data_IF_539156163679
#
_entry.id   IF_539156163679
#
_cell.length_a   1.000
_cell.length_b   1.000
_cell.length_c   1.000
_cell.angle_alpha   90.00
_cell.angle_beta   90.00
_cell.angle_gamma   90.00
#
_symmetry.space_group_name_H-M   'P 1'
#
loop_
_entity.id
_entity.type
_entity.pdbx_description
1 polymer ?
#
# COMPACT_ATOMS: atom_id res chain seq x y z
N UNK A 1 -9.67 16.18 24.55
CA UNK A 1 -9.59 15.59 24.62
C UNK A 1 -9.40 15.54 23.78
N UNK A 2 -8.70 15.30 23.06
CA UNK A 2 -8.31 15.41 23.00
C UNK A 2 -7.90 14.96 21.61
N UNK A 3 -7.32 15.25 21.02
CA UNK A 3 -6.86 14.64 19.65
C UNK A 3 -6.30 13.38 20.07
N UNK A 4 -6.84 12.52 20.00
CA UNK A 4 -6.44 11.53 20.16
C UNK A 4 -5.07 10.86 19.16
N UNK A 5 -3.77 10.21 19.58
CA UNK A 5 -2.91 9.69 18.98
C UNK A 5 -3.12 8.73 17.93
N UNK A 6 -4.44 8.57 18.21
CA UNK A 6 -5.22 7.37 17.34
C UNK A 6 -5.73 7.57 16.60
N UNK A 7 -6.22 9.01 16.23
CA UNK A 7 -6.84 9.65 14.84
C UNK A 7 -5.59 9.56 14.02
N UNK A 8 -4.10 10.29 14.68
CA UNK A 8 -3.07 10.39 13.99
C UNK A 8 -2.39 8.88 13.41
N UNK A 9 -2.40 7.84 14.39
CA UNK A 9 -2.27 6.87 13.58
C UNK A 9 -3.01 6.05 12.51
N UNK A 10 -4.53 6.40 12.85
CA UNK A 10 -5.06 5.90 11.67
C UNK A 10 -4.94 6.47 9.97
N UNK A 11 -4.00 7.44 10.23
CA UNK A 11 -3.69 8.13 8.69
C UNK A 11 -2.41 7.72 8.78
N UNK A 12 -1.50 6.87 8.87
CA UNK A 12 0.00 6.35 8.40
C UNK A 12 -0.23 6.22 7.15
N UNK A 13 1.06 6.65 6.66
CA UNK A 13 1.23 6.01 5.28
C UNK A 13 1.08 4.37 5.32
N UNK A 14 1.35 3.37 6.13
CA UNK A 14 1.18 2.44 5.81
C UNK A 14 -0.32 1.81 5.95
N UNK A 15 -0.89 1.77 6.57
CA UNK A 15 -2.44 2.06 6.99
C UNK A 15 -3.17 1.97 5.38
N UNK A 16 -2.95 3.39 5.23
CA UNK A 16 -3.48 4.42 4.10
C UNK A 16 -3.25 2.92 2.89
N UNK A 17 -1.80 2.76 2.67
CA UNK A 17 -1.41 1.57 1.81
C UNK A 17 -2.15 0.19 1.69
N UNK A 18 -2.00 -0.13 2.87
CA UNK A 18 -2.68 -1.14 2.61
C UNK A 18 -4.68 -1.31 2.89
N UNK A 19 -5.60 -0.02 3.07
CA UNK A 19 -6.57 0.11 2.22
C UNK A 19 -6.66 0.45 1.02
N UNK A 20 -5.57 0.67 0.50
CA UNK A 20 -5.71 1.08 -1.20
C UNK A 20 -5.59 -0.86 -1.61
N UNK A 21 -4.59 -1.22 -1.00
CA UNK A 21 -4.33 -2.71 -1.64
C UNK A 21 -5.73 -3.65 -1.46
N UNK A 22 -6.14 -3.39 -0.51
CA UNK A 22 -7.44 -4.48 0.05
C UNK A 22 -8.38 -3.67 -1.19
N UNK A 23 -8.43 -2.72 -1.35
CA UNK A 23 -9.71 -2.33 -2.30
C UNK A 23 -9.16 -2.67 -3.26
N UNK A 24 -8.18 -2.75 -4.12
CA UNK A 24 -7.86 -3.20 -5.55
C UNK A 24 -7.82 -4.97 -5.41
N UNK A 25 -7.61 -5.57 -4.32
CA UNK A 25 -8.04 -6.99 -4.31
C UNK A 25 -9.76 -7.46 -4.42
N UNK A 26 -10.19 -6.45 -3.78
CA UNK A 26 -11.89 -6.55 -4.11
C UNK A 26 -12.22 -5.91 -5.07
N UNK A 27 -11.63 -5.82 -6.01
CA UNK A 27 -11.49 -4.95 -7.55
C UNK A 27 -12.55 -3.93 -7.39
N UNK A 28 -12.26 -3.08 -6.08
CA UNK A 28 -13.29 -1.82 -5.75
C UNK A 28 -12.15 -0.50 -6.40
N UNK A 29 -11.05 -1.03 -7.01
CA UNK A 29 -10.04 0.17 -7.47
C UNK A 29 -8.89 -0.72 -8.79
N UNK A 30 -8.89 0.02 -9.84
CA UNK A 30 -7.98 -0.57 -11.12
C UNK A 30 -6.65 -0.26 -11.18
N UNK A 31 -5.81 -0.84 -11.48
CA UNK A 31 -4.47 -0.90 -11.55
C UNK A 31 -4.05 0.60 -11.67
N UNK A 32 -4.49 0.96 -12.72
CA UNK A 32 -3.84 2.82 -12.46
C UNK A 32 -4.24 3.49 -11.47
N UNK A 33 -5.21 3.64 -10.96
CA UNK A 33 -5.62 4.20 -10.05
C UNK A 33 -4.74 3.86 -8.38
N UNK A 34 -4.95 1.97 -8.59
CA UNK A 34 -3.52 2.05 -7.68
C UNK A 34 -2.64 2.70 -6.92
N UNK A 35 -1.87 2.83 -8.73
CA UNK A 35 -0.62 2.81 -9.19
C UNK A 35 -0.59 4.90 -8.51
N UNK A 36 -1.33 5.08 -8.96
CA UNK A 36 -1.67 6.74 -8.56
C UNK A 36 -1.80 7.06 -7.21
N UNK A 37 -2.77 6.52 -6.68
CA UNK A 37 -2.77 6.46 -5.13
C UNK A 37 -1.44 6.69 -4.33
N UNK A 38 -0.79 5.24 -4.49
CA UNK A 38 -0.01 4.62 -3.61
C UNK A 38 1.34 5.26 -3.90
N UNK A 39 1.87 6.05 -4.97
CA UNK A 39 2.74 6.79 -5.40
C UNK A 39 2.61 8.48 -4.85
N UNK A 40 1.32 8.83 -4.92
CA UNK A 40 0.66 9.77 -4.00
C UNK A 40 1.14 10.23 -2.46
N UNK A 41 0.78 8.95 -1.81
CA UNK A 41 1.44 8.48 -0.25
C UNK A 41 2.86 8.45 -0.41
N UNK A 42 3.46 8.18 -1.13
CA UNK A 42 4.67 8.15 -1.16
C UNK A 42 5.73 6.83 -0.23
N UNK A 43 6.82 7.29 0.02
CA UNK A 43 7.47 6.12 1.23
C UNK A 43 8.74 6.29 2.25
N UNK A 44 8.20 7.97 1.67
CA UNK A 44 8.80 8.14 3.08
C UNK A 44 8.53 8.15 4.81
N UNK A 45 7.60 8.00 4.77
CA UNK A 45 6.86 7.41 6.29
C UNK A 45 7.21 6.19 6.81
N UNK A 46 7.35 5.39 5.14
CA UNK A 46 7.31 3.41 5.72
C UNK A 46 9.05 3.45 6.32
N UNK A 47 8.47 2.17 7.25
CA UNK A 47 10.10 1.30 7.36
C UNK A 47 10.96 1.21 6.05
N UNK A 48 11.73 0.83 6.40
CA UNK A 48 12.96 0.55 5.17
C UNK A 48 12.36 -0.69 4.23
N UNK A 49 11.89 -1.48 4.60
CA UNK A 49 11.44 -2.98 4.34
C UNK A 49 9.96 -2.57 3.74
N UNK A 50 9.22 -1.87 4.46
CA UNK A 50 8.16 -1.18 3.78
C UNK A 50 8.34 -0.40 2.41
N UNK A 51 9.22 0.49 2.25
CA UNK A 51 9.06 1.05 1.83
C UNK A 51 10.04 0.46 0.09
N UNK A 52 10.74 -0.38 0.55
CA UNK A 52 10.93 -1.17 -0.55
C UNK A 52 10.21 -2.20 -0.92
N UNK A 53 9.37 -3.17 -0.53
CA UNK A 53 8.26 -3.37 -1.15
C UNK A 53 7.43 -2.51 -1.81
N UNK A 54 7.16 -1.53 -1.53
CA UNK A 54 6.05 -0.24 -1.99
C UNK A 54 6.85 -0.23 -3.78
N UNK A 55 7.84 -0.17 -3.63
CA UNK A 55 8.95 0.47 -4.67
C UNK A 55 8.99 -0.89 -5.59
N UNK A 56 8.68 -1.88 -5.36
CA UNK A 56 8.93 -3.45 -6.12
C UNK A 56 7.62 -3.47 -6.56
N UNK A 57 6.94 -3.35 -6.04
CA UNK A 57 4.72 -3.57 -6.25
C UNK A 57 4.97 -2.42 -7.19
N UNK A 58 5.54 -0.70 -7.02
CA UNK A 58 5.09 0.27 -8.38
C UNK A 58 5.78 -0.40 -9.70
N UNK A 59 7.27 -0.81 -9.56
CA UNK A 59 7.99 -0.81 -10.73
C UNK A 59 7.84 -2.36 -11.31
N UNK A 60 6.98 -3.03 -10.29
CA UNK A 60 6.94 -4.55 -11.31
C UNK A 60 5.22 -4.94 -11.49
N UNK A 61 3.91 -3.73 -11.21
CA UNK A 61 2.92 -3.45 -11.41
C UNK A 61 2.40 -3.88 -12.85
N UNK A 62 2.18 -4.67 -13.37
CA UNK A 62 1.82 -4.72 -14.85
C UNK A 62 0.59 -5.05 -15.30
N UNK A 63 0.93 -5.86 -16.86
CA UNK A 63 -0.82 -6.32 -17.39
C UNK A 63 -1.29 -7.50 -16.59
N UNK A 64 -0.38 -8.55 -16.45
CA UNK A 64 -0.69 -9.68 -15.33
C UNK A 64 -1.34 -9.62 -14.23
N UNK A 65 -3.10 -10.08 -13.86
CA UNK A 65 -3.52 -9.39 -12.71
C UNK A 65 -3.32 -10.69 -11.87
N UNK A 66 -2.68 -11.89 -12.25
CA UNK A 66 -2.00 -13.23 -11.42
C UNK A 66 -0.78 -12.63 -10.88
N UNK A 67 -0.02 -11.78 -11.59
CA UNK A 67 1.28 -11.50 -11.07
C UNK A 67 0.91 -10.11 -10.22
N UNK A 68 0.21 -9.44 -10.63
CA UNK A 68 -0.33 -8.73 -9.42
C UNK A 68 -0.88 -8.85 -8.32
N UNK A 69 -1.87 -10.02 -8.17
CA UNK A 69 -2.31 -10.21 -6.97
C UNK A 69 -1.03 -10.68 -5.99
N UNK A 70 0.28 -11.65 -6.42
CA UNK A 70 0.96 -11.81 -5.57
C UNK A 70 2.39 -10.90 -5.14
N UNK A 71 2.09 -9.93 -5.92
CA UNK A 71 2.89 -8.60 -5.72
C UNK A 71 2.58 -8.18 -4.56
N UNK A 72 0.60 -7.45 -5.02
CA UNK A 72 0.12 -7.03 -3.73
C UNK A 72 -0.24 -7.81 -2.53
N UNK A 73 -0.29 -9.28 -2.15
CA UNK A 73 -0.32 -9.78 -1.15
C UNK A 73 1.07 -9.70 -0.53
N UNK A 74 2.51 -9.90 -1.34
CA UNK A 74 3.61 -9.58 -0.58
C UNK A 74 3.86 -8.29 0.05
N UNK A 75 3.33 -7.28 -0.66
CA UNK A 75 3.50 -6.11 -0.06
C UNK A 75 2.43 -5.76 1.03
N UNK A 76 1.66 -6.33 0.83
CA UNK A 76 0.60 -6.42 2.24
C UNK A 76 1.23 -6.72 3.61
N UNK A 77 1.85 -8.23 3.49
CA UNK A 77 2.66 -9.02 4.15
C UNK A 77 3.72 -8.18 4.81
N UNK A 78 4.40 -7.34 3.82
CA UNK A 78 5.88 -6.19 4.21
C UNK A 78 4.99 -5.65 5.20
N UNK A 79 3.82 -5.25 4.61
CA UNK A 79 3.50 -3.75 5.69
C UNK A 79 2.81 -3.94 6.80
N UNK A 80 2.32 -5.56 6.85
CA UNK A 80 2.23 -6.01 8.56
C UNK A 80 2.77 -6.00 9.63
N UNK A 81 4.42 -6.75 8.55
CA UNK A 81 5.52 -6.94 9.58
C UNK A 81 6.47 -5.69 9.77
N UNK A 82 5.91 -4.50 9.00
CA UNK A 82 6.50 -3.11 9.59
C UNK A 82 7.76 -3.37 8.89
#
# INVERSE_FOLDING_TARGET
MSTSPDTARAHRADDRIVTLLSQWLARHLDDEKLRRRVESIGTDELSPAQAEAVRELLAELGADRGQNEMLVRETLEALALG
#
